data_IF_353943762678
#
_entry.id   IF_353943762678
#
_cell.length_a   1.000
_cell.length_b   1.000
_cell.length_c   1.000
_cell.angle_alpha   90.00
_cell.angle_beta   90.00
_cell.angle_gamma   90.00
#
_symmetry.space_group_name_H-M   'P 1'
#
loop_
_entity.id
_entity.type
_entity.pdbx_description
1 polymer ?
#
# COMPACT_ATOMS: atom_id res chain seq x y z
N UNK A 1 7.27 -44.94 20.53
CA UNK A 1 6.44 -43.96 19.99
C UNK A 1 6.75 -42.74 20.10
N UNK A 2 7.61 -41.98 19.54
CA UNK A 2 6.99 -41.24 18.51
C UNK A 2 6.33 -39.97 19.43
N UNK A 3 6.74 -38.44 19.11
CA UNK A 3 7.50 -37.73 18.37
C UNK A 3 7.19 -36.43 19.29
N UNK A 4 7.63 -35.33 19.01
CA UNK A 4 7.25 -33.75 19.50
C UNK A 4 6.53 -33.15 18.30
N UNK A 5 5.29 -32.61 18.77
CA UNK A 5 4.96 -31.42 17.91
C UNK A 5 5.39 -30.31 18.50
N UNK A 6 5.66 -29.45 18.39
CA UNK A 6 5.33 -28.65 16.69
C UNK A 6 5.05 -27.49 16.76
N UNK A 7 6.12 -26.54 17.02
CA UNK A 7 6.21 -24.78 16.81
C UNK A 7 5.45 -25.03 15.63
N UNK A 8 4.30 -23.97 16.05
CA UNK A 8 3.45 -23.51 15.28
C UNK A 8 4.18 -22.34 14.41
N UNK A 9 4.21 -22.41 12.76
CA UNK A 9 4.69 -21.85 11.55
C UNK A 9 4.73 -20.26 12.21
N UNK A 10 5.27 -19.32 12.71
CA UNK A 10 5.76 -18.21 12.86
C UNK A 10 5.92 -18.09 11.03
N UNK A 11 5.56 -17.75 10.40
CA UNK A 11 5.51 -17.16 9.04
C UNK A 11 6.18 -15.87 9.21
N UNK A 12 7.21 -15.47 9.21
CA UNK A 12 7.67 -13.92 9.00
C UNK A 12 6.90 -13.76 7.53
N UNK A 13 6.99 -12.67 7.14
CA UNK A 13 6.01 -12.05 6.03
C UNK A 13 7.66 -11.84 5.17
N UNK A 14 7.53 -13.12 4.38
CA UNK A 14 8.20 -12.92 3.23
C UNK A 14 9.98 -12.18 3.09
N UNK A 15 10.64 -13.27 3.54
CA UNK A 15 11.94 -12.56 3.04
C UNK A 15 11.71 -12.50 1.01
N UNK A 16 11.46 -11.37 0.75
CA UNK A 16 11.88 -10.92 -0.64
C UNK A 16 12.74 -11.32 -1.59
N UNK A 17 12.93 -12.76 -2.05
CA UNK A 17 13.83 -13.14 -2.89
C UNK A 17 13.94 -12.12 -4.09
N UNK A 18 14.95 -11.03 -4.57
CA UNK A 18 14.67 -10.57 -5.42
C UNK A 18 15.49 -10.77 -6.56
N UNK A 19 15.36 -11.18 -7.93
CA UNK A 19 16.05 -11.60 -9.00
C UNK A 19 17.46 -10.34 -9.33
N UNK A 20 17.00 -9.10 -9.37
CA UNK A 20 18.04 -8.29 -9.34
C UNK A 20 17.32 -7.07 -8.38
N UNK A 21 18.15 -5.80 -8.45
CA UNK A 21 17.63 -4.52 -8.13
C UNK A 21 16.83 -3.91 -9.12
N UNK A 22 16.81 -4.33 -10.34
CA UNK A 22 16.23 -3.71 -11.76
C UNK A 22 14.64 -4.18 -11.75
N UNK A 23 14.53 -5.27 -10.95
CA UNK A 23 13.14 -5.94 -10.95
C UNK A 23 12.36 -5.40 -9.33
N UNK A 24 13.43 -5.19 -8.58
CA UNK A 24 12.76 -4.16 -7.21
C UNK A 24 12.42 -2.86 -7.66
N UNK A 25 13.30 -2.09 -8.13
CA UNK A 25 13.02 -1.10 -9.19
C UNK A 25 11.31 -0.78 -9.74
N UNK A 26 11.67 -1.75 -10.19
CA UNK A 26 10.15 -1.87 -11.26
C UNK A 26 8.40 -2.31 -10.36
N UNK A 27 9.25 -2.91 -9.38
CA UNK A 27 7.55 -3.12 -8.15
C UNK A 27 7.44 -2.19 -7.37
N UNK A 28 8.76 -1.44 -6.72
CA UNK A 28 8.49 0.03 -6.11
C UNK A 28 7.69 1.21 -6.77
N UNK A 29 8.33 1.26 -8.62
CA UNK A 29 7.89 2.25 -9.39
C UNK A 29 6.08 1.98 -9.57
N UNK A 30 6.27 0.72 -9.77
CA UNK A 30 4.35 -0.22 -9.44
C UNK A 30 3.93 0.16 -8.36
N UNK A 31 4.14 0.05 -6.96
CA UNK A 31 3.44 0.78 -6.08
C UNK A 31 3.59 2.06 -6.00
N UNK A 32 4.58 3.12 -5.99
CA UNK A 32 4.44 4.47 -6.30
C UNK A 32 3.37 4.79 -7.61
N UNK A 33 2.73 4.15 -8.08
CA UNK A 33 1.62 4.50 -9.53
C UNK A 33 0.38 3.96 -8.33
N UNK A 34 0.26 3.10 -7.88
CA UNK A 34 -0.61 2.52 -7.20
C UNK A 34 -0.88 3.52 -5.70
N UNK A 35 0.05 4.29 -5.37
CA UNK A 35 -0.52 5.12 -4.35
C UNK A 35 -0.57 6.61 -4.81
N UNK A 36 -0.10 7.05 -6.35
CA UNK A 36 -1.05 7.85 -7.13
C UNK A 36 -2.20 7.71 -7.34
N UNK A 37 -2.92 6.83 -7.86
CA UNK A 37 -4.25 6.56 -8.08
C UNK A 37 -4.72 6.93 -6.76
N UNK A 38 -4.68 5.92 -5.73
CA UNK A 38 -5.30 6.09 -3.71
C UNK A 38 -5.41 7.09 -3.70
N UNK A 39 -4.56 8.22 -4.13
CA UNK A 39 -4.75 9.79 -3.93
C UNK A 39 -5.53 10.50 -4.48
N UNK A 40 -5.63 10.35 -5.77
CA UNK A 40 -6.61 10.36 -6.84
C UNK A 40 -7.96 10.39 -6.58
N UNK A 41 -8.04 9.19 -6.00
CA UNK A 41 -9.56 8.69 -5.75
C UNK A 41 -9.81 8.77 -4.82
N UNK A 42 -9.42 9.04 -3.62
CA UNK A 42 -9.50 9.77 -2.17
C UNK A 42 -9.52 11.54 -2.35
N UNK A 43 -9.12 11.99 -3.50
CA UNK A 43 -9.72 13.72 -3.30
C UNK A 43 -11.02 13.70 -3.99
N UNK A 44 -11.07 12.75 -5.08
CA UNK A 44 -12.35 12.86 -5.92
C UNK A 44 -13.81 12.09 -5.04
N UNK A 45 -13.37 11.46 -3.97
CA UNK A 45 -14.37 10.96 -3.01
C UNK A 45 -15.14 11.73 -2.28
N UNK A 46 -13.80 12.89 -1.49
CA UNK A 46 -14.15 14.14 -0.51
C UNK A 46 -14.52 15.34 -1.08
N UNK A 47 -14.25 15.18 -2.55
CA UNK A 47 -15.21 16.32 -3.61
C UNK A 47 -16.50 15.75 -3.96
N UNK A 48 -16.66 15.09 -4.07
CA UNK A 48 -18.22 14.62 -4.20
C UNK A 48 -18.93 14.27 -3.27
N UNK A 49 -18.56 14.09 -1.77
CA UNK A 49 -19.08 14.07 -1.13
C UNK A 49 -19.58 15.46 -0.25
N UNK A 50 -18.59 16.82 -0.99
CA UNK A 50 -18.73 18.09 -0.48
C UNK A 50 -20.08 18.59 -0.77
N UNK A 51 -19.77 18.06 -2.68
CA UNK A 51 -20.92 19.13 -3.77
C UNK A 51 -22.60 18.28 -3.41
N UNK A 52 -22.56 16.84 -2.79
CA UNK A 52 -23.83 15.85 -2.71
C UNK A 52 -24.91 17.17 -2.16
N UNK A 53 -26.00 16.79 -2.94
CA UNK A 53 -27.22 17.72 -2.28
C UNK A 53 -28.59 16.88 -2.60
N UNK A 54 -29.19 16.78 -1.79
CA UNK A 54 -30.60 16.52 -1.70
C UNK A 54 -31.24 17.19 -3.13
N UNK A 55 -31.79 16.18 -4.04
CA UNK A 55 -32.50 16.84 -4.93
C UNK A 55 -33.90 16.75 -4.97
N UNK A 56 -34.61 17.27 -3.89
CA UNK A 56 -35.67 18.14 -3.33
C UNK A 56 -35.48 17.67 -1.81
N UNK A 57 -36.34 18.72 -1.04
CA UNK A 57 -36.71 19.15 -0.20
C UNK A 57 -37.76 18.54 0.73
N UNK A 58 -37.48 17.31 0.04
CA UNK A 58 -38.43 16.22 0.73
C UNK A 58 -37.75 15.61 2.06
N UNK A 59 -38.22 14.11 2.86
CA UNK A 59 -37.32 13.36 3.76
C UNK A 59 -36.94 12.74 3.24
N UNK A 60 -37.30 11.74 2.27
CA UNK A 60 -36.74 10.92 1.39
C UNK A 60 -35.66 11.30 0.83
N UNK A 61 -35.52 12.28 0.16
CA UNK A 61 -34.14 12.84 -0.48
C UNK A 61 -33.36 13.56 0.32
N UNK A 62 -33.59 14.30 1.14
CA UNK A 62 -32.89 14.17 2.15
C UNK A 62 -31.79 13.60 3.25
N UNK A 63 -33.29 12.16 3.16
CA UNK A 63 -31.99 10.85 3.75
C UNK A 63 -30.98 10.03 2.83
N UNK A 64 -31.80 9.86 1.51
CA UNK A 64 -30.84 9.43 0.31
C UNK A 64 -29.50 10.54 0.34
N UNK A 65 -29.40 11.64 0.21
CA UNK A 65 -28.05 12.77 0.32
C UNK A 65 -27.51 12.21 1.87
N UNK A 66 -28.03 12.59 2.64
CA UNK A 66 -26.95 11.79 4.39
C UNK A 66 -26.86 10.50 3.68
N UNK A 67 -27.44 9.59 3.29
CA UNK A 67 -26.37 7.83 3.30
C UNK A 67 -25.59 8.04 2.75
N UNK A 68 -25.79 8.78 1.54
CA UNK A 68 -25.08 8.94 0.35
C UNK A 68 -23.27 9.40 0.89
N UNK A 69 -23.06 10.02 1.36
CA UNK A 69 -22.15 11.27 1.74
C UNK A 69 -21.32 10.51 3.23
N UNK A 70 -22.64 9.59 3.82
CA UNK A 70 -22.03 8.63 4.39
C UNK A 70 -21.54 7.29 4.37
N UNK A 71 -21.47 6.86 3.05
CA UNK A 71 -20.90 5.85 2.49
C UNK A 71 -19.69 6.34 2.05
N UNK A 72 -19.78 7.86 1.00
CA UNK A 72 -18.54 8.53 0.39
C UNK A 72 -17.34 8.61 1.66
N UNK A 73 -17.66 8.83 2.98
CA UNK A 73 -16.82 8.98 4.10
C UNK A 73 -16.46 7.60 4.74
N UNK A 74 -17.04 6.44 4.44
CA UNK A 74 -16.54 5.41 4.81
C UNK A 74 -15.65 4.74 4.08
N UNK A 75 -15.84 4.85 2.46
CA UNK A 75 -14.97 4.69 1.43
C UNK A 75 -13.54 5.83 1.40
N UNK A 76 -13.77 6.90 1.55
CA UNK A 76 -12.41 7.84 2.25
C UNK A 76 -11.71 7.22 3.14
N UNK A 77 -12.51 6.68 4.30
CA UNK A 77 -11.79 5.70 5.67
C UNK A 77 -10.91 4.90 4.71
N UNK A 78 -11.64 3.66 3.92
CA UNK A 78 -10.77 2.81 3.52
C UNK A 78 -9.95 2.91 2.54
N UNK A 79 -9.73 4.04 1.68
CA UNK A 79 -8.69 4.59 1.14
C UNK A 79 -7.62 5.11 1.41
N UNK A 80 -7.52 5.52 2.68
CA UNK A 80 -7.23 5.98 3.64
C UNK A 80 -6.28 4.77 3.91
N UNK A 81 -6.67 3.90 4.59
CA UNK A 81 -5.84 2.58 4.80
C UNK A 81 -4.96 1.88 3.66
N UNK A 82 -5.96 2.09 2.75
CA UNK A 82 -5.08 1.56 1.37
C UNK A 82 -3.63 2.04 0.96
N UNK A 83 -4.10 3.79 1.27
CA UNK A 83 -2.92 4.39 1.28
C UNK A 83 -1.36 3.92 2.37
N UNK A 84 -2.03 4.12 3.64
CA UNK A 84 -0.97 3.99 4.77
C UNK A 84 -0.36 2.52 4.22
N UNK A 85 -1.13 1.54 3.94
CA UNK A 85 -0.31 0.03 3.42
C UNK A 85 0.43 -0.31 2.31
N UNK A 86 -0.08 0.97 1.49
CA UNK A 86 1.13 0.77 -0.19
C UNK A 86 2.10 1.67 0.90
N UNK A 87 2.48 2.59 1.53
CA UNK A 87 3.33 3.86 1.95
C UNK A 87 4.12 2.69 2.94
N UNK A 88 3.58 1.64 3.29
CA UNK A 88 4.81 0.44 4.51
C UNK A 88 4.95 0.05 3.59
N UNK A 89 4.78 -0.28 2.14
CA UNK A 89 5.03 -1.52 1.10
C UNK A 89 6.40 -0.76 0.61
N UNK A 90 6.11 0.44 0.38
CA UNK A 90 7.43 1.40 -0.88
C UNK A 90 8.62 1.22 0.16
N UNK A 91 7.97 1.89 1.44
CA UNK A 91 9.58 1.48 2.94
C UNK A 91 10.48 0.75 2.95
N UNK A 92 9.33 -0.44 2.72
CA UNK A 92 9.86 -2.04 3.35
C UNK A 92 11.06 -2.62 2.05
N UNK A 93 10.19 -1.93 0.84
CA UNK A 93 10.66 -2.62 -0.61
C UNK A 93 11.97 -1.47 -0.78
N UNK A 94 12.26 -0.33 -0.41
CA UNK A 94 13.06 0.50 -0.53
C UNK A 94 14.52 0.67 0.45
N UNK A 95 14.16 -0.32 2.00
CA UNK A 95 15.24 -0.67 2.56
C UNK A 95 15.04 -1.57 2.33
N UNK A 96 14.84 -2.39 1.86
CA UNK A 96 15.26 -4.00 0.64
C UNK A 96 16.19 -3.66 0.27
N UNK A 97 16.16 -2.37 -1.15
CA UNK A 97 17.03 -2.44 -2.23
C UNK A 97 18.32 -1.48 -1.95
N UNK A 98 18.20 -0.65 -0.48
CA UNK A 98 19.34 -0.17 0.33
C UNK A 98 20.12 -1.20 0.48
N UNK A 99 19.76 -2.39 1.56
CA UNK A 99 20.37 -3.68 2.50
C UNK A 99 21.21 -4.10 0.64
N UNK A 100 20.12 -4.47 -0.61
CA UNK A 100 20.88 -5.02 -1.86
C UNK A 100 21.50 -4.23 -2.12
N UNK A 101 21.83 -3.33 -2.68
CA UNK A 101 23.04 -2.18 -3.35
C UNK A 101 24.52 -2.23 -2.21
N UNK A 102 24.36 -2.35 -0.67
CA UNK A 102 25.63 -2.08 -0.06
C UNK A 102 26.27 -3.83 -0.24
N UNK A 103 25.20 -4.15 -0.30
CA UNK A 103 25.81 -6.13 -0.60
C UNK A 103 26.46 -5.94 -1.78
N UNK A 104 25.71 -5.37 -2.92
CA UNK A 104 26.16 -5.59 -3.84
C UNK A 104 27.77 -4.90 -4.38
N UNK A 105 27.65 -3.70 -3.80
CA UNK A 105 28.68 -2.74 -3.75
C UNK A 105 29.75 -3.09 -2.49
N UNK A 106 29.72 -3.90 -1.59
CA UNK A 106 30.95 -4.64 -1.05
C UNK A 106 31.25 -5.42 -1.72
N UNK A 107 30.04 -6.56 -2.30
CA UNK A 107 30.84 -7.81 -2.85
C UNK A 107 32.08 -7.18 -4.26
N UNK A 108 31.47 -6.55 -4.77
CA UNK A 108 32.25 -5.52 -5.79
C UNK A 108 33.42 -5.54 -5.86
N UNK A 109 33.87 -4.42 -4.34
CA UNK A 109 35.17 -4.22 -3.76
C UNK A 109 35.75 -5.47 -3.66
N UNK A 110 35.32 -6.25 -3.43
CA UNK A 110 35.85 -7.44 -2.26
C UNK A 110 36.35 -7.89 -3.85
N UNK A 111 35.57 -8.31 -5.19
CA UNK A 111 36.03 -8.89 -6.11
C UNK A 111 37.38 -8.01 -6.83
N UNK A 112 36.99 -6.79 -6.89
CA UNK A 112 37.89 -6.29 -7.90
C UNK A 112 39.24 -5.67 -6.98
N UNK A 113 39.60 -5.66 -6.10
CA UNK A 113 40.25 -6.26 -5.53
C UNK A 113 41.54 -5.13 -6.13
N UNK A 114 41.55 -3.87 -5.97
CA UNK A 114 42.93 -2.75 -6.05
C UNK A 114 42.72 -1.77 -5.17
#
# INVERSE_FOLDING_TARGET
>A
MTSPSGNSDQQTPSDYFFADLAHLDTIIARWNDIQAEIRTHGSNLEQVALVANAPAADRPSSLQARTFVDSMGIAAMHNRTLLDHATAQVERLSAARATYDETEAGNTIRLTGR
#
